data_IF_621480428417
#
_entry.id   IF_621480428417
#
_cell.length_a   1.000
_cell.length_b   1.000
_cell.length_c   1.000
_cell.angle_alpha   90.00
_cell.angle_beta   90.00
_cell.angle_gamma   90.00
#
_symmetry.space_group_name_H-M   'P 1'
#
loop_
_entity.id
_entity.type
_entity.pdbx_description
1 polymer ?
#
# COMPACT_ATOMS: atom_id res chain seq x y z
N UNK A 1 4.27 4.75 15.87
CA UNK A 1 4.18 5.40 14.74
C UNK A 1 4.66 4.72 13.93
N UNK A 2 3.82 4.18 12.60
CA UNK A 2 4.42 3.25 11.14
C UNK A 2 4.36 4.05 10.12
N UNK A 3 5.28 4.20 9.31
CA UNK A 3 5.77 4.84 7.42
C UNK A 3 5.73 3.74 6.38
N UNK A 4 5.80 4.00 5.41
CA UNK A 4 6.22 2.81 4.22
C UNK A 4 6.68 4.27 3.17
N UNK A 5 7.23 3.87 2.34
CA UNK A 5 7.50 4.19 0.94
C UNK A 5 7.44 3.04 -0.07
N UNK A 6 7.01 3.35 -1.66
CA UNK A 6 7.34 2.24 -2.65
C UNK A 6 7.23 3.25 -4.18
N UNK A 7 7.88 2.23 -4.90
CA UNK A 7 8.51 2.72 -5.91
C UNK A 7 7.85 2.03 -6.84
N UNK A 8 7.41 2.55 -7.98
CA UNK A 8 6.49 1.63 -9.61
C UNK A 8 8.14 1.65 -10.16
N UNK A 9 8.33 0.60 -10.68
CA UNK A 9 9.02 -0.12 -11.35
C UNK A 9 8.79 -0.63 -12.78
N UNK A 10 9.11 -1.22 -13.70
CA UNK A 10 9.18 -2.32 -14.79
C UNK A 10 7.68 -1.63 -15.84
N UNK A 11 7.08 -0.30 -16.13
CA UNK A 11 6.37 0.69 -16.80
C UNK A 11 4.91 -0.21 -15.93
N UNK A 12 5.06 0.72 -14.77
CA UNK A 12 3.67 0.14 -13.87
C UNK A 12 3.45 -1.20 -13.64
N UNK A 13 4.07 -2.30 -14.44
CA UNK A 13 3.97 -3.78 -13.77
C UNK A 13 4.31 -4.11 -12.54
N UNK A 14 5.53 -3.71 -11.87
CA UNK A 14 5.89 -4.06 -10.52
C UNK A 14 6.19 -2.74 -9.56
N UNK A 15 6.64 -3.07 -8.24
CA UNK A 15 6.77 -2.12 -7.30
C UNK A 15 7.62 -2.45 -6.29
N UNK A 16 8.23 -2.10 -5.48
CA UNK A 16 9.18 -2.67 -4.43
C UNK A 16 8.62 -1.73 -3.50
N UNK A 17 8.10 -2.27 -2.18
CA UNK A 17 7.62 -1.38 -1.21
C UNK A 17 8.28 -2.18 0.16
N UNK A 18 8.75 -0.73 1.07
CA UNK A 18 9.12 -1.17 2.63
C UNK A 18 8.40 -0.42 3.18
N UNK A 19 7.83 -0.61 3.98
CA UNK A 19 7.08 -0.49 5.46
C UNK A 19 7.96 -0.72 6.68
N UNK A 20 7.94 0.11 7.58
CA UNK A 20 8.25 -0.12 8.79
C UNK A 20 6.93 0.02 10.08
N UNK A 21 7.11 -0.71 10.89
CA UNK A 21 5.79 -0.35 11.85
C UNK A 21 6.56 -0.32 13.47
N UNK A 22 5.62 0.32 14.23
CA UNK A 22 6.36 1.01 15.35
C UNK A 22 8.05 1.61 15.65
N UNK A 23 8.45 2.59 14.94
CA UNK A 23 9.34 3.24 14.16
C UNK A 23 10.61 3.67 15.71
N UNK A 24 9.36 4.19 16.46
CA UNK A 24 10.14 4.85 18.06
C UNK A 24 9.70 3.49 18.96
N UNK A 25 9.11 2.51 18.70
CA UNK A 25 9.02 1.46 19.65
C UNK A 25 8.19 2.20 20.82
N UNK A 26 7.40 2.05 20.67
CA UNK A 26 6.14 2.76 21.46
C UNK A 26 5.22 2.03 22.33
N UNK A 27 5.12 0.79 21.88
CA UNK A 27 4.55 0.02 22.52
C UNK A 27 4.68 -0.63 23.52
N UNK A 28 3.92 -0.07 24.64
CA UNK A 28 4.61 -1.31 26.18
C UNK A 28 2.67 -1.76 26.17
N UNK A 29 2.63 -2.99 26.86
CA UNK A 29 2.07 -4.40 27.44
C UNK A 29 2.33 -4.25 28.41
N UNK A 30 1.82 -3.22 29.49
CA UNK A 30 1.88 -4.01 30.92
C UNK A 30 0.76 -3.19 31.71
N UNK A 31 0.16 -4.21 32.44
CA UNK A 31 -0.88 -3.72 33.51
C UNK A 31 -0.52 -3.97 34.81
N UNK A 32 -1.51 -3.83 35.53
CA UNK A 32 -2.03 -4.23 37.21
C UNK A 32 -3.23 -4.74 37.52
N UNK A 33 -3.02 -6.02 37.85
CA UNK A 33 -4.66 -6.39 38.28
C UNK A 33 -5.01 -6.01 39.20
N UNK A 34 -6.23 -5.66 39.04
CA UNK A 34 -6.53 -4.78 40.43
C UNK A 34 -7.94 -5.43 40.91
N UNK A 35 -8.45 -5.49 42.17
CA UNK A 35 -9.84 -5.82 42.20
C UNK A 35 -9.47 -7.41 42.55
N UNK A 36 -8.44 -8.12 43.15
CA UNK A 36 -8.79 -9.28 43.80
C UNK A 36 -8.27 -8.83 45.39
N UNK A 37 -9.01 -9.01 46.63
CA UNK A 37 -8.78 -8.93 47.73
C UNK A 37 -7.18 -9.74 48.21
N UNK A 38 -6.39 -8.69 48.54
CA UNK A 38 -5.08 -9.20 49.18
C UNK A 38 -4.06 -9.95 48.03
N UNK A 39 -4.36 -9.45 46.76
CA UNK A 39 -3.57 -9.83 45.62
C UNK A 39 -3.44 -8.60 44.87
N UNK A 40 -2.20 -8.54 44.53
CA UNK A 40 -1.46 -7.54 43.63
C UNK A 40 -0.55 -7.86 42.87
N UNK A 41 -0.82 -8.48 41.43
CA UNK A 41 -0.11 -8.95 40.68
C UNK A 41 0.28 -7.44 39.56
N UNK A 42 1.36 -7.87 39.23
CA UNK A 42 1.81 -6.88 37.96
C UNK A 42 2.80 -7.65 36.69
N UNK A 43 2.07 -7.21 35.67
CA UNK A 43 2.16 -8.27 34.22
C UNK A 43 3.34 -7.22 33.07
N UNK A 44 3.96 -7.93 32.66
CA UNK A 44 4.71 -7.27 31.57
C UNK A 44 4.43 -8.62 30.17
N UNK A 45 4.37 -8.46 29.42
CA UNK A 45 4.37 -8.74 27.99
C UNK A 45 4.99 -7.89 27.07
N UNK A 46 6.21 -9.01 26.43
CA UNK A 46 7.03 -8.41 25.41
C UNK A 46 6.76 -8.99 24.43
N UNK A 47 6.30 -8.13 23.71
CA UNK A 47 5.87 -7.73 21.68
C UNK A 47 6.75 -7.77 21.14
N UNK A 48 7.08 -7.84 19.94
CA UNK A 48 8.01 -7.73 18.94
C UNK A 48 7.06 -6.94 17.95
N UNK A 49 6.87 -5.64 18.38
CA UNK A 49 6.06 -4.68 18.42
C UNK A 49 6.58 -3.62 16.74
N UNK A 50 8.17 -4.15 16.56
CA UNK A 50 9.47 -3.69 15.38
C UNK A 50 9.66 -4.37 14.67
N UNK A 51 8.73 -4.21 13.17
CA UNK A 51 8.33 -5.33 12.05
C UNK A 51 9.14 -4.14 10.99
N UNK A 52 9.95 -4.47 10.33
CA UNK A 52 10.59 -4.19 8.56
C UNK A 52 9.93 -5.31 8.13
N UNK A 53 9.46 -4.38 6.66
CA UNK A 53 8.78 -5.43 5.57
C UNK A 53 9.31 -4.66 4.77
N UNK A 54 10.04 -6.06 3.79
CA UNK A 54 10.47 -5.39 2.29
C UNK A 54 9.43 -6.62 1.19
N UNK A 55 8.89 -6.09 0.41
CA UNK A 55 8.31 -6.61 -0.22
C UNK A 55 8.49 -6.21 -1.82
N UNK A 56 8.62 -7.31 -3.31
CA UNK A 56 8.45 -6.84 -4.72
C UNK A 56 7.04 -7.37 -5.03
N UNK A 57 6.70 -7.07 -5.55
CA UNK A 57 5.28 -7.18 -6.54
C UNK A 57 5.37 -6.92 -7.89
N UNK A 58 5.06 -8.05 -8.63
CA UNK A 58 4.49 -8.11 -10.23
C UNK A 58 3.66 -8.39 -10.54
N UNK A 59 2.87 -7.58 -11.86
CA UNK A 59 1.68 -7.92 -12.73
C UNK A 59 1.99 -8.22 -13.77
N UNK A 60 1.56 -9.99 -13.69
CA UNK A 60 1.35 -10.15 -15.45
C UNK A 60 0.34 -9.83 -16.15
N UNK A 61 -0.70 -9.11 -16.04
CA UNK A 61 -1.95 -9.34 -16.48
C UNK A 61 -1.58 -8.06 -17.67
N UNK A 62 -2.33 -8.53 -18.74
CA UNK A 62 -1.99 -7.11 -19.70
C UNK A 62 -2.64 -5.94 -19.40
N UNK A 63 -1.74 -4.57 -19.55
CA UNK A 63 -2.41 -3.64 -19.16
C UNK A 63 -3.30 -3.01 -20.29
N UNK A 64 -4.54 -3.64 -19.91
CA UNK A 64 -5.51 -2.99 -21.18
C UNK A 64 -5.47 -1.66 -21.56
N UNK A 65 -4.18 -1.87 -22.57
CA UNK A 65 -3.63 -0.47 -22.85
C UNK A 65 -5.17 0.49 -23.04
N UNK A 66 -4.91 1.82 -22.79
CA UNK A 66 -5.39 3.19 -22.44
C UNK A 66 -6.45 2.89 -23.34
N UNK A 67 -8.26 2.50 -22.49
CA UNK A 67 -8.82 2.40 -23.98
C UNK A 67 -8.64 3.28 -25.44
N UNK A 68 -8.38 2.71 -26.32
CA UNK A 68 -8.34 3.50 -27.40
C UNK A 68 -9.36 4.39 -27.20
N UNK A 69 -9.31 5.73 -27.63
CA UNK A 69 -10.36 6.52 -27.30
C UNK A 69 -11.28 6.04 -29.04
N UNK A 70 -11.95 5.73 -28.77
CA UNK A 70 -12.80 4.86 -29.70
C UNK A 70 -12.89 6.05 -30.79
N UNK A 71 -12.26 6.29 -32.34
CA UNK A 71 -12.22 7.10 -32.82
C UNK A 71 -13.73 7.12 -33.30
N UNK A 72 -14.93 8.53 -32.53
CA UNK A 72 -15.63 8.60 -32.98
C UNK A 72 -15.86 9.78 -33.54
N UNK A 73 -15.35 9.62 -35.08
CA UNK A 73 -15.29 10.63 -35.84
C UNK A 73 -15.21 10.27 -37.36
N UNK A 74 -16.25 8.91 -37.58
CA UNK A 74 -16.34 9.12 -39.11
C UNK A 74 -16.76 10.46 -40.16
N UNK A 75 -17.49 11.16 -39.19
CA UNK A 75 -18.03 12.38 -40.38
C UNK A 75 -16.97 13.86 -39.85
N UNK A 76 -15.98 13.54 -39.34
CA UNK A 76 -15.33 14.52 -39.17
C UNK A 76 -13.90 14.32 -40.38
N UNK A 77 -13.78 12.71 -40.50
CA UNK A 77 -13.19 12.49 -41.51
C UNK A 77 -13.71 13.06 -43.05
N UNK A 78 -14.93 12.69 -43.42
CA UNK A 78 -15.55 13.30 -44.11
C UNK A 78 -15.56 14.54 -44.71
N UNK A 79 -15.78 15.82 -43.45
CA UNK A 79 -15.64 17.46 -43.76
C UNK A 79 -15.01 17.39 -44.51
N UNK A 80 -13.23 16.88 -43.85
CA UNK A 80 -11.72 16.60 -44.75
C UNK A 80 -12.04 16.92 -46.17
N UNK A 81 -12.83 16.13 -46.85
CA UNK A 81 -13.05 15.58 -48.56
C UNK A 81 -13.19 16.75 -49.15
N UNK A 82 -14.02 17.53 -48.29
CA UNK A 82 -15.40 18.21 -49.36
C UNK A 82 -14.84 19.35 -49.40
N UNK A 83 -13.46 19.93 -48.89
CA UNK A 83 -12.64 21.36 -49.18
C UNK A 83 -11.31 21.37 -49.88
N UNK A 84 -11.30 20.02 -51.20
CA UNK A 84 -10.32 20.15 -51.76
C UNK A 84 -10.89 20.43 -53.64
#
# INVERSE_FOLDING_TARGET
>A
MNAGIQRKVFNNKGSFKFSVRDILKTYKNNGLTNNIPNATEAFRNKFNSQVFTLGFNYNFGRSLSEKSKRDTGSADVEKGRVKN
#
